data_IF_991273533764
#
_entry.id   IF_991273533764
#
_cell.length_a   1.000
_cell.length_b   1.000
_cell.length_c   1.000
_cell.angle_alpha   90.00
_cell.angle_beta   90.00
_cell.angle_gamma   90.00
#
_symmetry.space_group_name_H-M   'P 1'
#
loop_
_entity.id
_entity.type
_entity.pdbx_description
1 polymer ?
#
# COMPACT_ATOMS: atom_id res chain seq x y z
N UNK A 1 -3.90 4.66 23.26
CA UNK A 1 -2.72 4.36 21.76
C UNK A 1 -3.46 4.58 20.91
N UNK A 2 -3.20 5.73 20.21
CA UNK A 2 -3.84 5.95 19.13
C UNK A 2 -3.70 5.32 18.23
N UNK A 3 -3.88 4.61 17.51
CA UNK A 3 -3.53 3.93 16.30
C UNK A 3 -4.56 4.25 14.70
N UNK A 4 -5.38 5.45 14.71
CA UNK A 4 -5.84 4.98 13.61
C UNK A 4 -5.55 6.08 12.30
N UNK A 5 -4.23 6.20 12.59
CA UNK A 5 -3.34 6.89 11.37
C UNK A 5 -2.48 5.98 11.51
N UNK A 6 -2.10 5.11 11.99
CA UNK A 6 -1.24 4.01 11.65
C UNK A 6 -1.13 2.58 10.66
N UNK A 7 -0.20 2.71 10.18
CA UNK A 7 -0.26 2.03 8.48
C UNK A 7 -0.35 -0.20 9.05
N UNK A 8 -1.11 -0.38 8.62
CA UNK A 8 -1.49 -2.13 9.24
C UNK A 8 -1.38 -3.03 8.03
N UNK A 9 -0.58 -4.18 8.27
CA UNK A 9 -0.67 -5.50 7.24
C UNK A 9 -1.95 -5.84 6.76
N UNK A 10 -2.95 -5.76 5.36
CA UNK A 10 -4.03 -5.60 5.27
C UNK A 10 -4.06 -7.70 4.54
N UNK A 11 -5.21 -7.92 5.01
CA UNK A 11 -5.68 -9.53 4.53
C UNK A 11 -4.93 -9.69 3.15
N UNK A 12 -3.88 -10.32 3.30
CA UNK A 12 -3.35 -11.19 2.12
C UNK A 12 -1.81 -10.45 2.30
N UNK A 13 -1.36 -10.06 2.86
CA UNK A 13 0.36 -9.44 2.80
C UNK A 13 1.04 -10.46 3.31
N UNK A 14 0.78 -11.73 3.30
CA UNK A 14 1.52 -13.14 4.55
C UNK A 14 1.26 -12.49 5.88
N UNK A 15 1.22 -11.60 6.49
CA UNK A 15 1.15 -11.72 7.89
C UNK A 15 0.09 -11.20 8.04
N UNK A 16 -0.37 -12.05 9.80
CA UNK A 16 -2.22 -11.75 10.39
C UNK A 16 -2.28 -10.03 10.23
N UNK A 17 -3.40 -10.25 9.35
CA UNK A 17 -4.01 -8.11 9.59
C UNK A 17 -3.98 -7.67 10.34
N UNK A 18 -3.85 -6.28 10.49
CA UNK A 18 -3.60 -5.62 11.66
C UNK A 18 -2.40 -6.21 12.25
N UNK A 19 -1.31 -6.42 11.77
CA UNK A 19 -0.24 -6.09 12.28
C UNK A 19 0.74 -5.01 11.79
N UNK A 20 1.08 -4.34 12.65
CA UNK A 20 1.96 -3.00 12.86
C UNK A 20 2.77 -3.17 11.61
N UNK A 21 3.26 -2.41 11.43
CA UNK A 21 4.57 -2.05 10.92
C UNK A 21 5.75 -2.18 11.92
N UNK A 22 6.94 -3.05 11.76
CA UNK A 22 7.64 -2.52 12.95
C UNK A 22 8.53 -1.71 13.49
N UNK A 23 8.10 0.01 12.83
CA UNK A 23 8.61 0.90 13.12
C UNK A 23 7.63 1.93 13.46
N UNK A 24 6.85 1.78 14.01
CA UNK A 24 5.05 2.30 14.13
C UNK A 24 5.55 2.94 15.69
N UNK A 25 6.06 4.00 16.10
CA UNK A 25 5.81 4.81 17.33
C UNK A 25 4.62 5.35 17.06
N UNK A 26 3.56 4.56 18.36
CA UNK A 26 2.90 5.54 18.46
C UNK A 26 2.36 6.28 20.22
N UNK A 27 2.08 7.39 19.99
CA UNK A 27 1.53 8.36 20.99
C UNK A 27 1.48 9.75 20.75
N UNK A 28 1.25 10.00 19.04
CA UNK A 28 0.87 10.98 18.65
C UNK A 28 -0.59 11.02 17.72
N UNK A 29 -2.04 11.41 18.93
CA UNK A 29 -3.11 11.83 18.18
C UNK A 29 -3.17 12.06 16.58
N UNK A 30 -3.97 11.63 16.16
CA UNK A 30 -4.31 12.09 14.76
C UNK A 30 -4.71 13.50 14.83
N UNK A 31 -5.44 14.04 15.34
CA UNK A 31 -5.53 15.40 15.64
C UNK A 31 -4.28 16.01 15.81
N UNK A 32 -3.74 16.15 17.10
CA UNK A 32 -2.86 16.70 17.48
C UNK A 32 -1.77 16.96 16.10
N UNK A 33 -1.69 15.09 15.75
CA UNK A 33 -1.06 15.12 13.79
C UNK A 33 -1.39 16.20 12.75
N UNK A 34 -2.55 16.32 12.73
CA UNK A 34 -3.06 17.29 12.15
C UNK A 34 -2.85 19.11 12.08
N UNK A 35 -2.97 19.24 13.80
CA UNK A 35 -2.76 20.78 14.08
C UNK A 35 -1.30 21.10 14.18
N UNK A 36 -0.42 19.84 14.08
CA UNK A 36 1.43 20.12 13.72
C UNK A 36 1.52 20.37 12.41
N UNK A 37 0.51 19.60 11.50
CA UNK A 37 0.93 19.99 10.05
C UNK A 37 2.12 18.93 9.56
N UNK A 38 2.32 17.42 10.29
CA UNK A 38 2.74 16.58 9.99
C UNK A 38 1.86 15.57 8.93
N UNK A 39 0.69 15.92 8.66
CA UNK A 39 -0.27 14.98 7.89
C UNK A 39 -0.26 15.40 6.56
N UNK A 40 0.14 14.49 5.45
CA UNK A 40 0.16 14.56 3.76
C UNK A 40 -1.60 14.56 3.56
N UNK A 41 -2.23 15.62 3.24
CA UNK A 41 -3.44 15.65 2.43
C UNK A 41 -3.60 14.93 0.75
N UNK A 42 -4.16 13.76 0.34
CA UNK A 42 -3.58 13.16 -0.72
C UNK A 42 -4.62 13.97 -2.13
N UNK A 43 -3.45 14.61 -3.11
CA UNK A 43 -4.35 15.38 -4.29
C UNK A 43 -4.60 14.58 -5.17
N UNK A 44 -5.66 15.01 -5.80
CA UNK A 44 -5.99 14.40 -6.61
C UNK A 44 -5.47 14.91 -7.78
N UNK A 45 -5.27 14.06 -8.66
CA UNK A 45 -4.84 14.15 -10.14
C UNK A 45 -5.81 14.71 -11.44
N UNK A 46 -5.24 16.37 -11.02
CA UNK A 46 -6.09 17.05 -12.32
C UNK A 46 -5.47 17.02 -13.64
N UNK A 47 -3.98 16.86 -13.61
CA UNK A 47 -3.39 17.20 -15.26
C UNK A 47 -2.10 16.25 -15.35
N UNK A 48 -1.85 15.18 -16.33
CA UNK A 48 -1.17 14.95 -16.96
C UNK A 48 -0.49 16.04 -17.83
N UNK A 49 1.15 15.61 -18.10
CA UNK A 49 1.72 16.34 -19.44
C UNK A 49 1.44 15.53 -21.25
N UNK A 50 0.09 14.75 -20.79
CA UNK A 50 0.45 13.56 -21.83
C UNK A 50 -0.77 14.33 -23.21
N UNK A 51 -0.19 14.03 -24.31
CA UNK A 51 -0.67 14.63 -25.42
C UNK A 51 -1.83 14.09 -25.57
N UNK A 52 -2.91 14.18 -26.36
CA UNK A 52 -3.78 13.75 -26.16
C UNK A 52 -4.78 13.13 -25.18
N UNK A 53 -5.13 13.21 -24.12
CA UNK A 53 -5.72 12.67 -23.10
C UNK A 53 -6.75 13.59 -22.89
N UNK A 54 -8.18 13.20 -23.04
CA UNK A 54 -9.34 13.96 -21.86
C UNK A 54 -9.44 14.10 -20.74
N UNK A 55 -8.59 13.27 -19.87
CA UNK A 55 -8.49 13.15 -18.73
C UNK A 55 -7.13 12.46 -17.95
N UNK A 56 -6.66 13.32 -16.63
CA UNK A 56 -5.51 12.68 -16.32
C UNK A 56 -5.46 11.22 -16.37
N UNK A 57 -4.29 10.35 -16.94
CA UNK A 57 -4.69 8.89 -16.82
C UNK A 57 -4.09 8.46 -15.34
N UNK A 58 -3.34 9.16 -14.50
CA UNK A 58 -2.87 8.89 -13.40
C UNK A 58 -4.24 9.29 -12.75
N UNK A 59 -5.16 9.72 -12.67
CA UNK A 59 -6.33 9.70 -11.99
C UNK A 59 -6.83 8.23 -11.65
N UNK A 60 -7.15 7.41 -12.86
CA UNK A 60 -7.88 6.15 -12.76
C UNK A 60 -6.71 5.08 -13.59
N UNK A 61 -5.67 4.79 -12.37
CA UNK A 61 -4.55 4.25 -12.69
C UNK A 61 -5.02 2.41 -12.72
N UNK A 62 -5.80 2.32 -11.97
CA UNK A 62 -6.35 1.12 -11.58
C UNK A 62 -6.67 0.28 -12.94
N UNK A 63 -7.77 1.06 -13.92
CA UNK A 63 -8.26 0.63 -14.86
C UNK A 63 -7.31 0.88 -16.22
N UNK A 64 -5.96 1.42 -16.45
CA UNK A 64 -5.02 1.12 -16.83
C UNK A 64 -4.20 0.06 -16.63
N UNK A 65 -3.89 -0.64 -15.11
CA UNK A 65 -2.43 -1.13 -15.36
C UNK A 65 -3.29 -2.46 -14.19
N UNK A 66 -4.25 -2.64 -13.72
CA UNK A 66 -4.81 -4.01 -13.19
C UNK A 66 -4.63 -5.08 -13.95
N UNK A 67 -5.01 -5.21 -15.20
CA UNK A 67 -5.18 -6.31 -15.80
C UNK A 67 -3.02 -6.75 -16.18
N UNK A 68 -2.18 -5.76 -16.09
CA UNK A 68 -0.94 -6.34 -16.18
C UNK A 68 -0.24 -6.46 -14.94
N UNK A 69 -1.26 -6.28 -13.79
CA UNK A 69 -0.71 -6.88 -12.00
C UNK A 69 -0.55 -7.92 -11.53
N UNK A 70 0.45 -8.17 -11.11
CA UNK A 70 0.44 -9.54 -10.92
C UNK A 70 -0.33 -10.01 -10.06
N UNK A 71 -1.33 -10.53 -9.87
CA UNK A 71 -2.42 -11.49 -8.99
C UNK A 71 -1.81 -11.81 -7.49
N UNK A 72 -2.79 -11.09 -6.64
CA UNK A 72 -2.39 -11.02 -5.28
C UNK A 72 -1.77 -12.99 -4.82
N UNK A 73 -0.89 -12.25 -4.19
CA UNK A 73 -0.17 -14.03 -3.29
C UNK A 73 1.07 -14.49 -3.60
N UNK A 74 1.87 -13.80 -5.26
CA UNK A 74 3.17 -14.25 -5.21
C UNK A 74 4.48 -14.23 -4.30
N UNK A 75 4.07 -13.69 -3.21
CA UNK A 75 5.80 -13.67 -2.60
C UNK A 75 5.44 -15.10 -1.55
N UNK A 76 4.19 -16.20 -1.82
CA UNK A 76 4.60 -17.62 -1.12
C UNK A 76 4.66 -18.56 -1.70
N UNK A 77 5.47 -18.71 -3.20
CA UNK A 77 5.66 -19.56 -4.22
C UNK A 77 6.91 -19.58 -4.73
N UNK A 78 7.82 -19.47 -4.42
CA UNK A 78 9.16 -19.65 -3.59
C UNK A 78 10.15 -20.36 -3.20
N UNK A 79 9.19 -21.18 -2.19
CA UNK A 79 9.90 -21.84 -0.93
C UNK A 79 9.53 -23.46 -0.66
N UNK A 80 9.00 -23.89 -1.82
CA UNK A 80 8.60 -25.00 -1.61
C UNK A 80 9.52 -25.97 -3.28
N UNK A 81 10.64 -25.82 -3.56
CA UNK A 81 11.21 -26.97 -4.38
C UNK A 81 12.49 -26.96 -4.54
N UNK A 82 13.20 -26.72 -2.86
CA UNK A 82 14.50 -26.98 -2.69
C UNK A 82 14.60 -27.95 -0.83
N UNK A 83 13.00 -28.61 -0.49
CA UNK A 83 13.30 -29.25 0.20
C UNK A 83 12.92 -31.04 0.06
N UNK A 84 13.09 -31.61 -1.51
CA UNK A 84 13.05 -32.49 -2.36
C UNK A 84 13.75 -33.98 -2.74
N UNK A 85 14.88 -33.28 -2.06
CA UNK A 85 16.05 -34.05 -3.08
C UNK A 85 17.77 -34.05 -1.81
N UNK A 86 17.65 -34.86 -0.65
CA UNK A 86 18.93 -35.15 -0.17
C UNK A 86 18.30 -36.08 0.80
N UNK A 87 18.69 -37.53 -0.07
CA UNK A 87 18.68 -38.79 0.58
C UNK A 87 20.43 -39.08 1.54
#
# INVERSE_FOLDING_TARGET
MDLSATPSLLHGSGYAEGTLFPRTMSDFPLMDAIECGIVKMPRVPMADNVPGGSSPKFRNLWEHIGNRMPKKGRYGVERDRRLGHAT
#
